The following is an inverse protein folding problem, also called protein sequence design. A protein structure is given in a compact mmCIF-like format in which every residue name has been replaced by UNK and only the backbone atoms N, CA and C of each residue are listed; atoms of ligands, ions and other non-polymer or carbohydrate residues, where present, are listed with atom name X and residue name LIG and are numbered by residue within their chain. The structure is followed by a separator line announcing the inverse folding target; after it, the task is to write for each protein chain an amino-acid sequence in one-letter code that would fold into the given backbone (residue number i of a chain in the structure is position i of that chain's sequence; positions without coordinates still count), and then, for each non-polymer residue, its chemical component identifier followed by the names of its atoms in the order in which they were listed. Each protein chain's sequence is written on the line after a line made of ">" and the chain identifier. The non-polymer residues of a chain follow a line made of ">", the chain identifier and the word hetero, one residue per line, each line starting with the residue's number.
data_IF_946042687921
#
_entry.id   IF_946042687921
#
_cell.length_a   1.000
_cell.length_b   1.000
_cell.length_c   1.000
_cell.angle_alpha   90.00
_cell.angle_beta   90.00
_cell.angle_gamma   90.00
#
_symmetry.space_group_name_H-M   'P 1'
#
loop_
_entity.id
_entity.type
_entity.pdbx_description
1 polymer ?
#
# COMPACT_ATOMS: atom_id res chain seq x y z
N UNK A 1 4.93 -22.29 -28.95
CA UNK A 1 4.36 -21.61 -27.87
C UNK A 1 4.00 -22.31 -26.89
N UNK A 2 4.68 -22.41 -25.93
CA UNK A 2 4.32 -23.07 -24.77
C UNK A 2 3.04 -21.95 -23.75
N UNK A 3 2.29 -22.48 -23.38
CA UNK A 3 1.65 -21.77 -22.43
C UNK A 3 2.00 -21.57 -21.28
N UNK A 4 1.88 -20.88 -20.15
CA UNK A 4 2.94 -20.96 -19.50
C UNK A 4 1.68 -20.95 -18.46
N UNK A 5 1.35 -22.36 -17.71
CA UNK A 5 0.15 -22.60 -16.64
C UNK A 5 0.32 -20.94 -15.78
N UNK A 6 -1.32 -20.84 -15.84
CA UNK A 6 -1.73 -19.67 -15.18
C UNK A 6 -2.17 -20.46 -13.58
N UNK A 7 -1.13 -20.28 -12.86
CA UNK A 7 -1.65 -20.42 -11.24
C UNK A 7 -2.56 -19.11 -11.21
N UNK A 8 -3.58 -18.93 -10.63
CA UNK A 8 -4.11 -17.98 -9.99
C UNK A 8 -3.45 -17.90 -8.63
N UNK A 9 -2.64 -16.39 -8.91
CA UNK A 9 -2.07 -15.65 -8.17
C UNK A 9 -2.38 -15.40 -7.05
N UNK A 10 -1.80 -15.30 -6.15
CA UNK A 10 -2.35 -14.56 -4.38
C UNK A 10 -2.35 -12.90 -4.82
N UNK A 11 -1.59 -12.26 -6.03
CA UNK A 11 -2.03 -11.05 -5.97
C UNK A 11 -3.57 -10.96 -6.94
N UNK A 12 -3.66 -12.05 -7.86
CA UNK A 12 -5.21 -12.00 -8.38
C UNK A 12 -6.21 -11.83 -7.84
N UNK A 13 -6.32 -12.66 -6.14
CA UNK A 13 -6.86 -12.49 -5.09
C UNK A 13 -7.39 -11.41 -4.89
N UNK A 14 -5.87 -10.47 -4.48
CA UNK A 14 -5.71 -9.30 -4.17
C UNK A 14 -6.43 -8.16 -4.34
N UNK A 15 -6.34 -8.31 -5.85
CA UNK A 15 -7.30 -7.22 -6.68
C UNK A 15 -8.37 -7.18 -6.81
N UNK A 16 -8.96 -8.74 -7.10
CA UNK A 16 -10.50 -8.80 -7.03
C UNK A 16 -11.17 -8.25 -6.04
N UNK A 17 -10.09 -8.74 -4.26
CA UNK A 17 -10.54 -7.72 -3.44
C UNK A 17 -11.12 -6.37 -2.70
N UNK A 18 -9.75 -6.23 -3.55
CA UNK A 18 -9.81 -4.22 -3.58
C UNK A 18 -10.70 -4.25 -4.36
N UNK A 19 -10.79 -4.32 -5.65
CA UNK A 19 -12.37 -3.59 -6.56
C UNK A 19 -13.41 -3.91 -5.18
N UNK A 20 -13.81 -4.84 -5.42
CA UNK A 20 -15.32 -4.72 -4.27
C UNK A 20 -15.23 -3.92 -3.33
N UNK A 21 -13.70 -3.65 -2.33
CA UNK A 21 -13.42 -3.07 -1.47
C UNK A 21 -13.77 -1.54 -1.82
N UNK A 22 -12.82 -0.82 -2.98
CA UNK A 22 -13.10 0.30 -3.16
C UNK A 22 -14.25 0.80 -3.75
N UNK A 23 -15.41 -0.16 -4.75
CA UNK A 23 -16.75 0.04 -4.93
C UNK A 23 -17.59 0.67 -3.57
N UNK A 24 -17.12 -0.51 -2.93
CA UNK A 24 -18.46 -0.48 -1.38
C UNK A 24 -17.88 0.58 -0.38
N UNK A 25 -16.63 1.30 -0.94
CA UNK A 25 -15.86 2.76 0.45
C UNK A 25 -16.34 3.61 -0.76
N UNK A 26 -16.39 3.32 -1.80
CA UNK A 26 -16.90 5.14 -3.26
C UNK A 26 -18.54 5.19 -2.85
N UNK A 27 -19.06 4.25 -2.37
CA UNK A 27 -20.35 4.54 -2.00
C UNK A 27 -20.28 5.06 -0.61
N UNK A 28 -19.76 5.01 0.49
CA UNK A 28 -19.60 5.66 1.51
C UNK A 28 -19.56 7.19 1.52
N UNK A 29 -17.91 7.18 1.17
CA UNK A 29 -17.51 8.39 0.63
C UNK A 29 -17.10 8.19 -0.94
N UNK A 30 -17.73 9.01 -1.59
CA UNK A 30 -17.35 9.72 -3.41
C UNK A 30 -16.31 10.43 -3.20
N UNK A 31 -15.85 10.06 -4.28
CA UNK A 31 -14.25 10.44 -4.38
C UNK A 31 -14.06 12.28 -4.77
N UNK A 32 -14.97 12.71 -5.20
CA UNK A 32 -15.07 14.38 -5.01
C UNK A 32 -15.09 14.74 -3.71
N UNK A 33 -15.81 14.25 -2.69
CA UNK A 33 -15.38 14.39 -0.92
C UNK A 33 -14.32 14.22 -0.41
N UNK A 34 -13.67 12.67 -0.95
CA UNK A 34 -12.42 12.43 -0.83
C UNK A 34 -11.38 13.35 -0.95
N UNK A 35 -11.41 13.88 -2.71
CA UNK A 35 -10.45 14.62 -2.79
C UNK A 35 -10.62 16.00 -1.98
N UNK A 36 -11.92 16.44 -1.89
CA UNK A 36 -11.93 17.76 -0.87
C UNK A 36 -11.54 17.61 0.49
N UNK A 37 -11.41 16.41 0.53
CA UNK A 37 -10.61 15.93 1.93
C UNK A 37 -9.03 16.20 2.25
N UNK A 38 -8.35 15.66 1.06
CA UNK A 38 -6.98 15.29 0.81
C UNK A 38 -6.50 16.62 0.47
N UNK A 39 -7.53 17.73 -0.31
CA UNK A 39 -6.73 19.38 -0.29
C UNK A 39 -6.75 19.94 0.54
N UNK A 40 -7.75 19.41 1.64
CA UNK A 40 -7.36 20.34 3.34
C UNK A 40 -6.31 19.82 4.20
N UNK A 41 -5.68 18.33 3.78
CA UNK A 41 -4.34 17.79 4.44
C UNK A 41 -3.51 18.77 4.75
N UNK A 42 -2.74 18.67 6.30
CA UNK A 42 -1.34 19.72 6.35
C UNK A 42 -0.34 18.79 4.81
N UNK A 43 0.76 19.55 4.46
CA UNK A 43 1.25 19.70 3.89
C UNK A 43 2.42 18.12 3.95
N UNK A 44 2.48 17.38 2.74
CA UNK A 44 3.23 15.86 3.05
C UNK A 44 4.82 15.97 3.60
N UNK A 45 5.28 15.26 4.06
CA UNK A 45 7.02 14.93 4.96
C UNK A 45 7.78 14.59 3.81
N UNK A 46 7.36 15.01 2.67
CA UNK A 46 8.37 14.84 1.74
C UNK A 46 9.66 13.08 1.53
N UNK A 47 8.34 12.26 1.50
CA UNK A 47 8.61 10.72 1.25
C UNK A 47 10.13 10.66 0.67
N UNK A 48 10.00 10.71 -0.57
CA UNK A 48 11.45 10.63 -1.45
C UNK A 48 12.71 11.33 -1.15
N UNK A 49 12.61 12.49 -0.70
CA UNK A 49 13.37 13.81 -0.61
C UNK A 49 14.42 13.26 0.65
N UNK A 50 13.51 12.80 2.11
CA UNK A 50 13.97 12.49 3.26
C UNK A 50 15.36 11.22 3.01
N UNK A 51 14.68 10.60 2.43
CA UNK A 51 15.41 8.74 1.64
C UNK A 51 16.50 9.01 0.90
N UNK A 52 16.60 10.31 -0.35
CA UNK A 52 18.03 11.00 -0.80
C UNK A 52 18.63 11.27 -0.36
N UNK A 53 17.76 12.43 0.92
CA UNK A 53 18.93 12.88 2.35
C UNK A 53 19.64 12.37 2.42
N UNK A 54 19.20 10.91 3.21
CA UNK A 54 20.07 9.71 3.70
C UNK A 54 21.22 9.19 2.79
N UNK A 55 20.78 9.16 1.46
CA UNK A 55 21.60 8.22 0.89
C UNK A 55 23.05 9.18 0.07
N UNK A 56 22.06 10.79 0.06
CA UNK A 56 23.18 11.77 0.17
C UNK A 56 24.56 12.02 0.87
N UNK A 57 24.19 11.84 2.12
CA UNK A 57 25.03 11.49 3.27
C UNK A 57 25.56 10.30 3.66
N UNK A 58 25.29 9.37 3.08
CA UNK A 58 26.28 8.58 2.79
C UNK A 58 25.94 7.58 3.82
N UNK A 59 24.35 7.82 4.29
CA UNK A 59 23.80 6.77 4.97
C UNK A 59 22.69 5.73 4.54
N UNK A 60 22.63 5.00 5.54
CA UNK A 60 21.44 4.02 4.77
C UNK A 60 19.67 4.81 4.77
N UNK A 61 19.26 4.44 3.57
CA UNK A 61 17.77 5.25 3.88
C UNK A 61 16.62 3.96 3.81
N UNK A 62 16.50 3.79 5.10
CA UNK A 62 15.29 2.31 5.81
C UNK A 62 13.83 2.94 5.65
N UNK A 63 13.25 2.00 5.10
CA UNK A 63 12.17 2.04 5.29
C UNK A 63 10.94 1.04 5.62
N UNK A 64 11.15 1.38 7.19
CA UNK A 64 10.72 0.55 8.38
C UNK A 64 8.91 0.23 8.07
N UNK A 65 8.97 -1.05 7.51
CA UNK A 65 7.54 -1.23 7.33
C UNK A 65 6.70 -1.86 8.61
N UNK A 66 5.44 -1.34 8.78
CA UNK A 66 4.33 -1.83 10.15
C UNK A 66 4.01 -2.96 9.82
N UNK A 67 3.59 -4.00 9.81
CA UNK A 67 3.05 -5.06 9.10
C UNK A 67 2.80 -6.41 10.35
N UNK A 68 1.20 -6.86 10.44
CA UNK A 68 0.70 -7.58 11.33
C UNK A 68 1.46 -9.00 11.15
N UNK A 69 0.69 -9.22 9.73
CA UNK A 69 0.90 -10.62 8.90
C UNK A 69 0.62 -10.74 7.77
N UNK A 70 1.56 -11.97 6.96
CA UNK A 70 1.49 -11.80 5.30
C UNK A 70 0.61 -12.91 5.10
N UNK A 71 0.55 -13.51 3.80
CA UNK A 71 -0.07 -14.51 3.11
C UNK A 71 0.92 -15.63 3.15
N UNK A 72 2.46 -15.18 3.39
CA UNK A 72 3.30 -16.02 2.89
C UNK A 72 4.36 -16.92 4.42
N UNK A 73 3.69 -15.80 6.10
CA UNK A 73 4.35 -15.88 6.89
C UNK A 73 2.82 -16.19 8.02
N UNK A 74 2.19 -16.05 7.30
CA UNK A 74 1.00 -15.88 8.62
C UNK A 74 1.09 -14.73 9.46
N UNK A 75 0.58 -15.09 10.72
CA UNK A 75 0.69 -13.66 11.61
C UNK A 75 2.19 -13.65 12.13
N UNK A 76 2.35 -12.35 12.19
CA UNK A 76 4.24 -11.60 12.22
C UNK A 76 3.84 -11.48 13.39
N UNK A 77 3.19 -10.64 14.22
CA UNK A 77 2.78 -9.67 15.28
C UNK A 77 2.00 -10.08 15.73
N UNK A 78 1.56 -10.92 16.85
CA UNK A 78 0.59 -11.04 17.77
C UNK A 78 -0.14 -9.74 18.31
N UNK A 79 0.85 -9.39 19.39
CA UNK A 79 0.42 -8.04 19.80
C UNK A 79 0.85 -6.85 19.17
N UNK A 80 -0.69 -6.46 18.48
CA UNK A 80 -0.38 -5.59 17.15
C UNK A 80 -1.38 -4.22 17.34
#
# INVERSE_FOLDING_TARGET
>A
MASVPQQSDILQTILERKQAEVEKRSQVLPQRDLAARAARMPATRGFAAALQAKVAAGRPAVIAEVKKASPSKGVIRPDF
#
